data_IF_420802266522
#
_entry.id   IF_420802266522
#
_cell.length_a   1.000
_cell.length_b   1.000
_cell.length_c   1.000
_cell.angle_alpha   90.00
_cell.angle_beta   90.00
_cell.angle_gamma   90.00
#
_symmetry.space_group_name_H-M   'P 1'
#
loop_
_entity.id
_entity.type
_entity.pdbx_description
1 polymer ?
#
# COMPACT_ATOMS: atom_id res chain seq x y z
N UNK A 1 4.65 -14.97 -13.22
CA UNK A 1 4.32 -14.28 -12.30
C UNK A 1 5.23 -13.32 -10.90
N UNK A 2 5.01 -12.47 -11.48
CA UNK A 2 6.12 -11.47 -10.78
C UNK A 2 6.08 -11.36 -9.04
N UNK A 3 5.52 -11.71 -8.45
CA UNK A 3 5.15 -11.91 -6.89
C UNK A 3 3.87 -12.75 -6.53
N UNK A 4 3.94 -13.46 -5.67
CA UNK A 4 2.90 -13.91 -4.75
C UNK A 4 2.44 -13.61 -3.60
N UNK A 5 1.69 -12.77 -2.92
CA UNK A 5 1.15 -12.59 -1.88
C UNK A 5 0.62 -13.46 -1.06
N UNK A 6 2.02 -13.78 -0.44
CA UNK A 6 1.52 -15.76 1.00
C UNK A 6 0.78 -14.87 1.80
N UNK A 7 0.21 -15.91 2.88
CA UNK A 7 -0.79 -15.52 3.74
C UNK A 7 0.23 -15.28 4.62
N UNK A 8 0.97 -14.26 5.11
CA UNK A 8 1.98 -14.39 6.18
C UNK A 8 1.95 -12.52 7.12
N UNK A 9 2.11 -12.38 7.70
CA UNK A 9 1.71 -10.77 8.24
C UNK A 9 1.67 -9.71 7.87
N UNK A 10 2.34 -9.95 6.12
CA UNK A 10 3.43 -8.86 5.43
C UNK A 10 2.38 -8.02 4.49
N UNK A 11 1.50 -8.46 4.27
CA UNK A 11 0.33 -7.78 3.14
C UNK A 11 -0.22 -8.85 2.71
N UNK A 12 -1.70 -8.75 2.28
CA UNK A 12 -2.78 -9.62 1.57
C UNK A 12 -3.78 -8.68 0.84
N UNK A 13 -4.28 -9.15 -0.07
CA UNK A 13 -4.78 -8.79 -0.78
C UNK A 13 -4.76 -7.32 -1.48
N UNK A 14 -3.85 -7.57 -2.33
CA UNK A 14 -2.90 -6.55 -3.28
C UNK A 14 -4.71 -5.66 -4.13
N UNK A 15 -4.73 -4.55 -3.87
CA UNK A 15 -5.71 -3.60 -4.18
C UNK A 15 -5.57 -2.42 -5.61
N UNK A 16 -4.29 -2.30 -5.45
CA UNK A 16 -4.31 -1.01 -6.36
C UNK A 16 -2.52 -0.85 -6.96
N UNK A 17 -1.96 -0.53 -8.01
CA UNK A 17 -0.40 -0.30 -8.40
C UNK A 17 -1.02 0.69 -9.30
N UNK A 18 0.48 1.37 -9.13
CA UNK A 18 1.19 2.94 -9.73
C UNK A 18 2.48 2.37 -10.20
N UNK A 19 2.44 2.86 -11.51
CA UNK A 19 3.71 2.06 -12.39
C UNK A 19 4.69 3.68 -12.33
N UNK A 20 6.07 3.65 -11.99
CA UNK A 20 7.05 4.55 -12.22
C UNK A 20 6.96 5.33 -13.68
N UNK A 21 7.40 6.59 -13.69
CA UNK A 21 7.59 7.11 -15.53
C UNK A 21 9.03 6.31 -15.90
N UNK A 22 9.67 6.11 -14.97
CA UNK A 22 10.71 5.29 -16.13
C UNK A 22 10.54 3.62 -16.26
N UNK A 23 8.90 3.06 -15.84
CA UNK A 23 8.63 1.84 -16.15
C UNK A 23 9.67 0.64 -15.28
N UNK A 24 10.61 1.08 -14.74
CA UNK A 24 11.16 0.48 -13.60
C UNK A 24 10.55 -0.29 -11.89
N UNK A 25 10.00 0.86 -11.93
CA UNK A 25 9.13 0.30 -10.29
C UNK A 25 8.08 0.08 -10.63
N UNK A 26 7.46 -0.95 -9.87
CA UNK A 26 5.92 -0.92 -9.66
C UNK A 26 5.81 -0.26 -7.93
N UNK A 27 5.16 0.42 -7.35
CA UNK A 27 4.19 0.78 -6.55
C UNK A 27 2.97 -0.06 -5.88
N UNK A 28 2.69 -0.21 -4.66
CA UNK A 28 1.72 -1.01 -4.76
C UNK A 28 1.16 -0.92 -3.27
N UNK A 29 -0.32 -1.57 -3.42
CA UNK A 29 -1.60 -1.14 -1.80
C UNK A 29 -2.00 -2.36 -1.95
N UNK A 30 -1.40 -3.02 -0.42
CA UNK A 30 -2.55 -4.09 -0.02
C UNK A 30 -3.67 -3.34 1.10
N UNK A 31 -4.73 -4.05 0.80
CA UNK A 31 -5.66 -3.49 1.67
C UNK A 31 -6.22 -4.27 2.92
N UNK A 32 -5.26 -5.11 3.24
CA UNK A 32 -5.57 -6.29 4.22
C UNK A 32 -6.52 -6.84 5.03
N UNK A 33 -7.79 -6.68 4.19
CA UNK A 33 -9.04 -7.29 4.31
C UNK A 33 -9.69 -7.94 3.45
N UNK A 34 -9.76 -9.51 3.76
CA UNK A 34 -10.15 -10.16 3.12
C UNK A 34 -12.32 -10.19 2.93
N UNK A 35 -12.59 -11.01 1.74
CA UNK A 35 -13.89 -11.20 1.42
C UNK A 35 -15.09 -11.40 2.67
N UNK A 36 -14.30 -12.45 4.03
CA UNK A 36 -15.30 -12.29 4.79
C UNK A 36 -15.02 -11.40 6.44
N UNK A 37 -14.37 -10.11 6.29
CA UNK A 37 -13.80 -8.86 6.80
C UNK A 37 -12.86 -9.56 7.94
N UNK A 38 -11.78 -10.79 7.58
CA UNK A 38 -10.45 -10.88 8.88
C UNK A 38 -9.48 -9.51 7.93
N UNK A 39 -9.23 -9.13 9.25
CA UNK A 39 -7.99 -7.64 9.10
C UNK A 39 -6.87 -8.29 9.41
N UNK A 40 -5.77 -7.82 8.25
CA UNK A 40 -4.53 -8.54 8.23
C UNK A 40 -3.67 -6.94 8.33
N UNK A 41 -2.44 -6.71 8.47
CA UNK A 41 -1.67 -5.70 8.42
C UNK A 41 -1.95 -5.34 7.03
N UNK A 42 -2.96 -4.05 6.60
CA UNK A 42 -2.13 -3.10 5.51
C UNK A 42 -0.79 -2.78 5.13
N UNK A 43 -0.42 -2.50 3.47
CA UNK A 43 1.24 -2.39 3.47
C UNK A 43 1.19 -1.72 2.06
N UNK A 44 2.13 -0.40 2.11
CA UNK A 44 2.75 -0.09 0.81
C UNK A 44 3.80 -0.73 0.79
N UNK A 45 4.13 -1.72 -0.55
CA UNK A 45 5.10 -1.95 -0.89
C UNK A 45 5.50 -1.59 -2.27
N UNK A 46 6.99 -2.10 -2.91
CA UNK A 46 7.22 -1.85 -4.25
C UNK A 46 7.78 -3.16 -5.03
N UNK A 47 7.86 -2.93 -6.07
CA UNK A 47 8.37 -4.58 -6.97
C UNK A 47 9.49 -3.60 -7.65
N UNK A 48 10.88 -3.67 -8.03
CA UNK A 48 11.63 -3.86 -9.34
C UNK A 48 11.29 -4.78 -10.09
N UNK A 49 11.20 -3.65 -11.45
CA UNK A 49 10.91 -4.89 -12.66
C UNK A 49 12.29 -4.86 -13.21
N UNK A 50 13.25 -5.08 -12.84
CA UNK A 50 14.66 -5.73 -13.10
C UNK A 50 14.16 -7.13 -13.72
N UNK A 51 15.86 -7.56 -14.22
CA UNK A 51 15.91 -9.05 -14.97
C UNK A 51 15.38 -10.27 -13.73
N UNK A 52 15.77 -9.70 -12.54
CA UNK A 52 15.01 -10.65 -11.47
C UNK A 52 14.22 -9.23 -10.54
N UNK A 53 13.27 -9.58 -10.29
CA UNK A 53 11.84 -8.50 -9.71
C UNK A 53 12.07 -8.78 -8.08
N UNK A 54 12.66 -7.82 -7.61
CA UNK A 54 12.59 -7.59 -6.34
C UNK A 54 11.22 -7.30 -5.15
N UNK A 55 10.84 -7.55 -4.72
CA UNK A 55 9.43 -7.15 -4.00
C UNK A 55 9.84 -6.39 -2.56
N UNK A 56 9.90 -5.30 -2.31
CA UNK A 56 9.70 -4.85 -0.95
C UNK A 56 8.86 -3.75 -0.45
N UNK A 57 8.76 -4.20 1.13
CA UNK A 57 7.62 -3.37 1.78
C UNK A 57 8.21 -1.90 2.60
N UNK A 58 7.79 -0.95 1.82
CA UNK A 58 7.88 0.24 2.45
C UNK A 58 6.92 0.98 3.53
N UNK A 59 5.92 0.28 3.88
CA UNK A 59 5.11 0.77 5.22
C UNK A 59 4.20 0.22 5.13
N UNK A 60 4.14 -0.22 7.11
CA UNK A 60 2.90 -1.35 7.73
C UNK A 60 2.01 -0.12 7.89
N UNK A 61 0.48 0.06 7.78
CA UNK A 61 -0.53 0.35 8.23
C UNK A 61 -0.55 -0.79 9.34
N UNK A 62 -0.42 0.14 10.78
CA UNK A 62 -0.77 -0.38 12.06
C UNK A 62 -1.70 -0.06 12.29
N UNK A 63 -2.86 -0.77 12.38
CA UNK A 63 -4.78 -0.84 12.89
C UNK A 63 -4.38 -0.06 14.42
N UNK A 64 -3.70 -0.52 15.37
CA UNK A 64 -3.99 -0.19 16.60
C UNK A 64 -3.50 1.24 16.93
N UNK A 65 -2.94 2.10 15.90
CA UNK A 65 -2.94 3.37 16.16
C UNK A 65 -3.79 3.82 15.53
N UNK A 66 -4.13 5.13 16.68
CA UNK A 66 -5.06 5.84 16.36
C UNK A 66 -4.79 6.78 15.19
N UNK A 67 -6.03 7.17 14.62
CA UNK A 67 -6.08 8.21 13.16
C UNK A 67 -5.16 7.21 12.09
N UNK A 68 -4.58 6.40 12.34
CA UNK A 68 -4.01 5.74 11.27
C UNK A 68 -5.19 5.15 10.11
N UNK A 69 -4.55 5.72 8.24
CA UNK A 69 -5.23 4.80 7.62
C UNK A 69 -6.09 3.49 7.41
N UNK A 70 -7.07 3.28 7.65
CA UNK A 70 -7.56 1.53 7.76
C UNK A 70 -8.44 1.57 6.26
N UNK A 71 -8.10 0.28 5.73
CA UNK A 71 -8.42 -0.35 4.56
C UNK A 71 -8.67 0.68 3.56
N UNK A 72 -7.47 0.73 3.14
CA UNK A 72 -6.24 1.45 1.92
C UNK A 72 -7.25 1.05 1.02
N UNK A 73 -7.89 1.73 0.01
CA UNK A 73 -8.25 1.46 -1.29
C UNK A 73 -7.17 1.95 -2.52
N UNK A 74 -7.05 3.24 -2.75
CA UNK A 74 -6.49 3.49 -3.91
C UNK A 74 -4.83 4.18 -3.22
N UNK A 75 -3.93 4.09 -4.43
CA UNK A 75 -2.25 5.12 -4.10
C UNK A 75 -2.47 5.62 -5.79
N UNK A 76 -2.03 6.71 -5.75
CA UNK A 76 -1.51 7.42 -6.74
C UNK A 76 0.28 8.06 -6.69
N UNK A 77 1.33 8.02 -7.85
CA UNK A 77 2.25 8.64 -7.55
C UNK A 77 2.03 10.37 -7.87
N UNK A 78 3.11 10.74 -7.39
CA UNK A 78 2.62 12.27 -7.98
C UNK A 78 3.91 12.20 -9.34
N UNK A 79 4.01 13.45 -10.22
CA UNK A 79 4.43 14.11 -10.63
C UNK A 79 6.47 13.95 -10.96
N UNK A 80 6.57 14.55 -9.69
CA UNK A 80 8.26 14.03 -9.42
C UNK A 80 8.78 12.74 -8.79
N UNK A 81 7.76 11.80 -8.70
CA UNK A 81 7.96 10.25 -8.12
C UNK A 81 8.44 10.38 -6.52
N UNK A 82 8.34 11.17 -5.70
CA UNK A 82 8.73 11.91 -4.21
C UNK A 82 7.78 11.26 -3.44
N UNK A 83 6.42 10.58 -3.39
CA UNK A 83 5.13 11.01 -3.10
C UNK A 83 4.35 9.70 -3.46
N UNK A 84 3.87 9.14 -2.69
CA UNK A 84 2.33 8.48 -2.94
C UNK A 84 1.85 8.67 -1.92
N UNK A 85 0.40 9.37 -2.62
CA UNK A 85 -0.59 10.23 -2.09
C UNK A 85 -1.86 8.41 -2.11
N UNK A 86 -2.60 8.60 -0.81
CA UNK A 86 -4.05 7.47 -1.34
C UNK A 86 -4.51 7.87 0.12
N UNK A 87 -6.27 6.91 -0.28
CA UNK A 87 -7.11 7.29 0.63
C UNK A 87 -7.42 5.84 1.02
N UNK A 88 -8.04 6.24 2.55
CA UNK A 88 -8.82 5.25 3.10
C UNK A 88 -9.76 5.24 3.76
N UNK A 89 -10.95 4.12 3.83
CA UNK A 89 -12.46 4.20 3.87
C UNK A 89 -12.35 4.47 5.52
N UNK A 90 -11.55 3.99 6.21
CA UNK A 90 -11.83 3.96 7.72
C UNK A 90 -10.43 4.69 8.26
N UNK A 91 -10.46 5.05 9.20
CA UNK A 91 -8.86 5.89 9.69
C UNK A 91 -9.06 7.14 10.75
N UNK A 92 -10.26 8.01 10.05
CA UNK A 92 -10.21 9.43 10.58
C UNK A 92 -11.26 9.38 11.13
N UNK A 93 -11.31 10.38 11.96
CA UNK A 93 -12.45 11.33 13.42
C UNK A 93 -13.93 10.26 13.04
N UNK A 94 -14.39 9.84 14.11
CA UNK A 94 -15.49 8.55 14.08
C UNK A 94 -15.21 7.83 13.05
N UNK A 95 -14.37 7.22 12.88
CA UNK A 95 -14.37 5.86 11.68
C UNK A 95 -14.57 6.43 10.18
N UNK A 96 -14.71 8.11 9.89
CA UNK A 96 -14.22 8.40 8.25
C UNK A 96 -13.24 8.12 7.66
N UNK A 97 -13.32 8.21 6.41
CA UNK A 97 -12.15 7.91 5.52
C UNK A 97 -10.93 8.77 6.00
N UNK A 98 -10.03 8.56 4.91
CA UNK A 98 -8.26 9.54 4.99
C UNK A 98 -7.67 9.92 3.76
N UNK A 99 -7.61 10.64 3.47
CA UNK A 99 -6.52 10.90 2.28
C UNK A 99 -4.95 10.88 3.38
N UNK A 100 -4.02 10.27 2.68
CA UNK A 100 -3.07 10.08 3.09
C UNK A 100 -1.33 10.10 2.10
N UNK A 101 -0.38 10.59 2.63
CA UNK A 101 0.66 10.70 1.83
C UNK A 101 1.87 10.33 2.38
N UNK A 102 2.55 9.25 1.82
CA UNK A 102 3.66 8.47 2.04
C UNK A 102 5.11 9.23 0.78
N UNK A 103 6.28 9.71 1.82
CA UNK A 103 6.93 10.05 1.34
C UNK A 103 8.11 8.82 0.76
N UNK A 104 8.57 8.97 0.05
CA UNK A 104 9.05 7.71 -0.75
C UNK A 104 10.96 8.04 -0.31
N UNK A 105 11.34 9.44 -0.70
CA UNK A 105 12.67 10.15 0.02
C UNK A 105 12.79 9.86 1.45
N UNK A 106 13.78 8.60 1.89
CA UNK A 106 14.55 9.06 3.04
C UNK A 106 14.80 10.55 3.88
#
# INVERSE_FOLDING_TARGET
MLHSFARNAQGQHPIDLVLSQDEQTLFGLTSGMDSKNYHYPANIFKISLTDEPIYSILYIFDENLQQTPRWPRKITLNTHEDSLYGISEYGGKYGSGTLFKFSLNR
#
